data_IF_162340407470
#
_entry.id   IF_162340407470
#
_cell.length_a   1.000
_cell.length_b   1.000
_cell.length_c   1.000
_cell.angle_alpha   90.00
_cell.angle_beta   90.00
_cell.angle_gamma   90.00
#
_symmetry.space_group_name_H-M   'P 1'
#
loop_
_entity.id
_entity.type
_entity.pdbx_description
1 polymer ?
#
# COMPACT_ATOMS: atom_id res chain seq x y z
N UNK A 1 3.72 22.81 -14.52
CA UNK A 1 2.83 22.47 -14.41
C UNK A 1 1.97 22.35 -13.05
N UNK A 2 0.77 22.24 -12.80
CA UNK A 2 -0.20 22.20 -11.60
C UNK A 2 0.43 20.76 -10.29
N UNK A 3 1.29 19.64 -10.92
CA UNK A 3 1.74 18.92 -9.91
C UNK A 3 2.71 19.26 -10.55
N UNK A 4 4.06 19.97 -10.50
CA UNK A 4 5.18 19.64 -10.64
C UNK A 4 6.05 19.86 -9.58
N UNK A 5 5.08 20.20 -8.11
CA UNK A 5 5.82 20.57 -6.92
C UNK A 5 4.82 19.19 -6.26
N UNK A 6 4.44 18.06 -6.50
CA UNK A 6 3.41 17.00 -5.57
C UNK A 6 5.20 16.88 -5.64
N UNK A 7 4.82 16.27 -4.08
CA UNK A 7 5.85 15.18 -3.01
C UNK A 7 4.85 14.31 -2.13
N UNK A 8 5.44 12.91 -2.73
CA UNK A 8 5.06 11.74 -2.13
C UNK A 8 5.71 11.27 -1.25
N UNK A 9 5.61 10.73 0.14
CA UNK A 9 6.72 10.47 0.83
C UNK A 9 5.76 8.82 0.87
N UNK A 10 6.53 7.52 1.17
CA UNK A 10 6.74 6.61 1.04
C UNK A 10 7.10 5.53 2.60
N UNK A 11 5.93 5.27 2.89
CA UNK A 11 6.33 4.78 4.31
C UNK A 11 7.28 3.28 4.21
N UNK A 12 8.60 3.42 5.23
CA UNK A 12 9.20 1.91 5.48
C UNK A 12 8.03 1.22 6.00
N UNK A 13 7.40 0.44 5.67
CA UNK A 13 6.75 -0.69 6.52
C UNK A 13 7.87 -2.02 6.85
N UNK A 14 7.28 -2.69 7.76
CA UNK A 14 7.99 -4.27 8.01
C UNK A 14 7.39 -4.99 7.24
N UNK A 15 8.46 -5.98 6.45
CA UNK A 15 8.35 -6.85 5.44
C UNK A 15 6.99 -7.72 5.55
N UNK A 16 6.11 -8.01 6.51
CA UNK A 16 4.98 -8.30 6.54
C UNK A 16 3.96 -8.24 6.31
N UNK A 17 3.90 -6.68 5.50
CA UNK A 17 2.61 -5.44 5.08
C UNK A 17 2.99 -5.72 3.74
N UNK A 18 4.17 -5.86 2.69
CA UNK A 18 4.68 -6.12 1.04
C UNK A 18 5.43 -7.12 1.22
N UNK A 19 7.03 -7.08 1.26
CA UNK A 19 7.74 -7.45 0.80
C UNK A 19 8.28 -9.32 1.06
N UNK A 20 7.26 -9.63 1.78
CA UNK A 20 7.10 -11.21 2.30
C UNK A 20 6.30 -11.82 1.40
N UNK A 21 5.15 -11.14 0.55
CA UNK A 21 4.42 -11.46 -0.50
C UNK A 21 5.02 -11.44 -1.86
N UNK A 22 6.20 -10.97 -1.93
CA UNK A 22 6.86 -11.37 -2.84
C UNK A 22 7.06 -12.23 -3.24
N UNK A 23 7.25 -13.68 -2.48
CA UNK A 23 7.67 -15.09 -2.33
C UNK A 23 6.73 -15.38 -3.49
N UNK A 24 5.63 -14.79 -3.25
CA UNK A 24 5.10 -15.87 -4.23
C UNK A 24 4.59 -15.14 -5.78
N UNK A 25 5.37 -15.92 -6.91
CA UNK A 25 5.60 -15.30 -8.30
C UNK A 25 4.29 -14.49 -8.82
N UNK A 26 3.11 -15.00 -8.63
CA UNK A 26 2.23 -14.09 -8.98
C UNK A 26 1.84 -12.64 -8.59
N UNK A 27 2.25 -12.34 -7.15
CA UNK A 27 2.70 -10.64 -7.12
C UNK A 27 3.72 -10.00 -7.76
N UNK A 28 4.34 -10.35 -8.78
CA UNK A 28 5.39 -9.75 -9.96
C UNK A 28 4.51 -9.69 -10.99
N UNK A 29 3.79 -10.89 -11.41
CA UNK A 29 3.17 -10.88 -12.90
C UNK A 29 1.17 -10.82 -13.00
N UNK A 30 0.53 -10.93 -11.75
CA UNK A 30 -0.67 -10.85 -12.11
C UNK A 30 -0.81 -9.86 -12.49
N UNK A 31 -2.71 -9.49 -12.32
CA UNK A 31 -3.19 -8.66 -12.68
C UNK A 31 -3.18 -7.68 -11.38
N UNK A 32 -3.09 -8.41 -10.45
CA UNK A 32 -3.66 -7.90 -8.59
C UNK A 32 -1.82 -7.45 -8.60
N UNK A 33 -0.95 -7.81 -9.17
CA UNK A 33 0.24 -7.14 -8.73
C UNK A 33 0.39 -5.63 -9.16
N UNK A 34 -0.53 -4.75 -9.33
CA UNK A 34 -0.70 -3.28 -9.34
C UNK A 34 -0.33 -2.32 -8.05
N UNK A 35 -0.55 -3.19 -7.03
CA UNK A 35 0.01 -2.80 -5.81
C UNK A 35 1.77 -2.50 -5.86
N UNK A 36 2.50 -3.73 -6.06
CA UNK A 36 3.45 -3.95 -6.27
C UNK A 36 4.38 -3.10 -7.29
N UNK A 37 3.59 -2.52 -8.34
CA UNK A 37 3.68 -2.02 -9.78
C UNK A 37 3.92 -0.21 -8.98
N UNK A 38 2.74 0.38 -8.97
CA UNK A 38 2.91 1.50 -8.27
C UNK A 38 3.39 1.72 -7.01
N UNK A 39 3.79 0.70 -6.14
CA UNK A 39 4.59 1.00 -4.71
C UNK A 39 6.04 1.35 -5.85
N UNK A 40 6.66 0.17 -6.84
CA UNK A 40 7.92 0.67 -7.48
C UNK A 40 7.91 1.58 -8.29
N UNK A 41 7.02 1.94 -8.79
CA UNK A 41 6.98 3.04 -9.84
C UNK A 41 7.31 4.50 -8.60
N UNK A 42 6.43 4.60 -7.84
CA UNK A 42 6.77 5.57 -6.67
C UNK A 42 8.33 5.70 -5.99
N UNK A 43 8.97 4.37 -5.89
CA UNK A 43 10.18 4.21 -5.55
C UNK A 43 11.21 5.46 -5.98
N UNK A 44 10.57 4.76 -7.03
CA UNK A 44 11.72 5.85 -8.28
C UNK A 44 10.79 7.12 -9.19
N UNK A 45 9.91 7.10 -8.79
CA UNK A 45 9.38 8.69 -8.74
C UNK A 45 10.20 10.09 -8.56
N UNK A 46 10.26 11.35 -9.50
CA UNK A 46 10.63 12.48 -9.35
C UNK A 46 10.07 13.04 -8.22
N UNK A 47 8.65 12.89 -7.93
CA UNK A 47 7.84 13.18 -7.03
C UNK A 47 7.93 12.85 -5.87
N UNK A 48 8.88 11.41 -5.61
CA UNK A 48 8.87 11.04 -4.23
C UNK A 48 9.97 11.74 -3.46
N UNK A 49 9.61 12.46 -2.18
CA UNK A 49 10.21 12.86 -0.99
C UNK A 49 10.93 11.76 -0.16
N UNK A 50 12.34 12.13 0.43
CA UNK A 50 12.50 10.84 1.49
C UNK A 50 12.42 12.36 3.04
N UNK A 51 11.98 13.32 2.67
CA UNK A 51 11.28 14.03 3.87
C UNK A 51 10.22 14.25 4.06
N UNK A 52 9.97 13.80 5.17
CA UNK A 52 8.19 13.44 5.52
C UNK A 52 7.63 15.10 5.56
N UNK A 53 8.00 15.97 6.13
CA UNK A 53 7.67 17.13 6.21
C UNK A 53 7.61 18.28 5.16
N UNK A 54 8.31 18.19 3.84
CA UNK A 54 7.60 18.36 2.50
C UNK A 54 6.77 17.62 1.68
N UNK A 55 6.11 16.48 2.28
CA UNK A 55 5.27 15.59 1.94
C UNK A 55 3.89 16.02 1.68
N UNK A 56 2.91 16.15 0.53
CA UNK A 56 1.38 16.11 0.22
C UNK A 56 0.80 15.40 0.52
N UNK A 57 1.59 13.93 -0.10
CA UNK A 57 0.96 12.61 0.32
C UNK A 57 1.64 11.76 0.80
N UNK A 58 0.59 10.56 1.91
CA UNK A 58 2.03 9.42 1.81
C UNK A 58 1.47 8.71 1.94
N UNK A 59 2.24 7.62 1.19
CA UNK A 59 2.27 6.12 0.12
C UNK A 59 1.88 5.34 1.06
N UNK A 60 1.21 4.60 1.64
CA UNK A 60 1.23 3.56 2.16
C UNK A 60 1.77 2.17 1.59
N UNK A 61 2.91 1.31 1.15
CA UNK A 61 3.00 0.54 0.76
C UNK A 61 2.29 -0.94 1.26
N UNK A 62 1.10 -0.93 1.41
CA UNK A 62 0.09 -2.53 1.49
C UNK A 62 0.16 -3.79 0.31
N UNK A 63 0.46 -4.81 0.34
CA UNK A 63 -0.06 -5.93 -0.82
C UNK A 63 -0.92 -6.72 -0.40
N UNK A 64 -2.20 -6.27 -0.13
CA UNK A 64 -3.23 -7.03 0.74
C UNK A 64 -3.59 -8.01 -0.23
N UNK A 65 -3.44 -7.93 -1.96
CA UNK A 65 -3.67 -8.92 -3.10
C UNK A 65 -2.69 -9.94 -3.08
N UNK A 66 -1.55 -9.70 -2.64
CA UNK A 66 -0.84 -10.41 -3.31
C UNK A 66 -1.03 -12.33 -2.49
N UNK A 67 -1.54 -12.13 -1.65
CA UNK A 67 -1.81 -13.13 -0.59
C UNK A 67 -3.13 -14.34 -1.56
N UNK A 68 -2.73 -15.56 -2.21
CA UNK A 68 -3.43 -16.15 -3.62
C UNK A 68 -3.72 -16.80 -2.95
N UNK A 69 -5.20 -17.66 -3.14
CA UNK A 69 -5.43 -18.76 -2.86
C UNK A 69 -5.23 -20.16 -3.37
N UNK A 70 -4.51 -21.07 -2.84
CA UNK A 70 -4.27 -22.25 -4.19
C UNK A 70 -4.95 -22.94 -4.65
N UNK A 71 -6.47 -23.06 -4.68
CA UNK A 71 -7.44 -23.62 -5.22
C UNK A 71 -7.78 -22.85 -6.49
N UNK A 72 -7.85 -21.62 -6.73
CA UNK A 72 -8.57 -20.76 -7.97
C UNK A 72 -7.47 -20.03 -8.40
N UNK A 73 -6.35 -19.67 -7.57
CA UNK A 73 -5.57 -17.99 -7.71
C UNK A 73 -5.95 -17.10 -7.34
N UNK A 74 -7.69 -16.76 -7.09
CA UNK A 74 -7.72 -15.42 -6.69
C UNK A 74 -7.09 -14.88 -5.38
N UNK A 75 -7.24 -13.88 -4.97
CA UNK A 75 -6.49 -13.34 -3.31
C UNK A 75 -7.44 -13.60 -2.81
N UNK A 76 -7.07 -13.97 -1.89
CA UNK A 76 -7.99 -14.43 -0.62
C UNK A 76 -7.98 -13.23 0.51
N UNK A 77 -9.18 -12.50 0.27
CA UNK A 77 -9.27 -11.34 0.71
C UNK A 77 -9.79 -10.66 2.26
N UNK A 78 -10.31 -11.85 2.60
CA UNK A 78 -10.61 -12.00 4.48
C UNK A 78 -9.67 -11.28 4.79
N UNK A 79 -8.32 -11.53 4.80
CA UNK A 79 -7.05 -11.21 5.28
C UNK A 79 -6.88 -9.93 5.22
N UNK A 80 -7.41 -9.21 4.16
CA UNK A 80 -6.88 -7.42 3.83
C UNK A 80 -7.72 -6.89 4.50
N UNK A 81 -9.22 -6.72 5.51
CA UNK A 81 -9.19 -5.60 6.35
C UNK A 81 -8.04 -5.83 7.72
N UNK A 82 -8.17 -6.76 8.48
CA UNK A 82 -6.99 -7.08 9.27
C UNK A 82 -5.82 -6.29 8.69
N UNK A 83 -5.32 -6.75 7.88
CA UNK A 83 -3.74 -6.25 7.40
C UNK A 83 -3.84 -4.61 7.20
N UNK A 84 -4.25 -3.81 6.51
CA UNK A 84 -4.45 -2.57 6.72
C UNK A 84 -5.05 -1.78 8.06
N UNK A 85 -6.24 -2.72 8.81
CA UNK A 85 -5.63 -2.16 10.42
C UNK A 85 -4.50 -1.94 11.24
N UNK A 86 -3.81 -3.16 10.98
CA UNK A 86 -2.86 -3.78 11.73
C UNK A 86 -1.82 -2.41 11.20
N UNK A 87 -1.66 -2.61 9.52
CA UNK A 87 -0.58 -1.26 9.53
C UNK A 87 -0.93 0.18 10.07
N UNK A 88 -2.29 0.57 9.79
CA UNK A 88 -2.73 1.88 10.31
C UNK A 88 -1.97 1.77 11.89
N UNK A 89 -2.26 0.78 12.72
CA UNK A 89 -2.12 0.94 13.92
C UNK A 89 -0.60 1.11 14.17
N UNK A 90 0.35 0.21 13.32
CA UNK A 90 2.07 0.41 13.22
C UNK A 90 2.28 1.64 12.86
N UNK A 91 2.04 2.28 11.63
CA UNK A 91 2.23 3.92 11.09
C UNK A 91 1.77 4.80 12.60
N UNK A 92 0.39 4.93 13.12
CA UNK A 92 0.14 5.84 13.76
C UNK A 92 0.86 6.00 15.10
N UNK A 93 1.33 4.54 15.77
CA UNK A 93 2.18 4.36 16.66
C UNK A 93 3.15 5.22 16.50
N UNK A 94 3.99 4.56 15.42
CA UNK A 94 5.64 4.41 14.83
C UNK A 94 6.06 5.97 14.24
N UNK A 95 5.46 6.57 13.84
CA UNK A 95 5.25 7.73 13.19
C UNK A 95 4.15 9.28 13.93
N UNK A 96 5.04 10.55 13.47
CA UNK A 96 3.71 11.49 13.77
C UNK A 96 2.73 11.77 12.76
N UNK A 97 2.94 11.23 11.39
CA UNK A 97 2.48 11.83 10.64
C UNK A 97 0.82 11.71 10.18
N UNK A 98 0.48 10.13 10.26
CA UNK A 98 -0.89 9.55 10.16
C UNK A 98 -1.51 10.37 11.14
N UNK A 99 -1.40 10.63 12.53
CA UNK A 99 -2.25 11.35 13.29
C UNK A 99 -2.09 13.08 13.24
N UNK A 100 -1.93 13.56 12.51
CA UNK A 100 -1.91 14.89 12.27
C UNK A 100 -2.48 15.39 11.15
N UNK A 101 -3.30 14.24 9.96
CA UNK A 101 -4.21 14.53 9.16
C UNK A 101 -5.31 13.59 9.93
N UNK A 102 -5.58 12.48 10.78
CA UNK A 102 -5.87 11.41 11.02
C UNK A 102 -6.62 10.26 9.51
N UNK A 103 -5.03 10.01 8.60
CA UNK A 103 -5.04 9.49 7.65
C UNK A 103 -5.50 10.00 6.58
N UNK A 104 -5.80 11.44 6.36
CA UNK A 104 -6.80 12.16 5.14
C UNK A 104 -5.89 12.31 4.00
N UNK A 105 -4.53 12.51 4.21
CA UNK A 105 -3.32 13.07 3.26
C UNK A 105 -2.67 11.20 3.18
N UNK A 106 -3.19 10.35 3.12
CA UNK A 106 -2.65 8.69 3.53
C UNK A 106 -3.18 7.78 2.02
N UNK A 107 -2.52 7.74 0.98
CA UNK A 107 -2.69 6.92 -0.29
C UNK A 107 -3.03 5.36 0.02
N UNK A 108 -3.51 4.40 0.03
CA UNK A 108 -3.44 3.32 0.03
C UNK A 108 -3.85 2.68 -1.75
N UNK A 109 -3.33 1.53 -1.74
CA UNK A 109 -3.78 1.25 -3.19
C UNK A 109 -4.21 -0.28 -2.51
N UNK A 110 -5.96 -0.41 -3.53
CA UNK A 110 -6.28 -1.91 -3.38
C UNK A 110 -6.88 -2.10 -4.70
N UNK A 111 -6.00 -2.94 -5.78
CA UNK A 111 -6.33 -3.33 -7.07
C UNK A 111 -7.27 -4.55 -7.43
N UNK A 112 -7.60 -5.24 -6.35
CA UNK A 112 -9.18 -6.28 -6.40
C UNK A 112 -10.01 -5.34 -7.26
N UNK A 113 -10.56 -6.45 -7.68
CA UNK A 113 -11.86 -6.15 -7.97
C UNK A 113 -13.00 -5.46 -7.44
N UNK A 114 -12.96 -5.79 -6.52
CA UNK A 114 -12.99 -5.81 -4.79
C UNK A 114 -13.32 -4.45 -4.67
N UNK A 115 -11.97 -3.90 -4.70
CA UNK A 115 -11.67 -2.62 -4.78
C UNK A 115 -11.50 -2.19 -2.91
N UNK A 116 -11.82 -1.19 -2.17
CA UNK A 116 -11.87 -1.19 -0.79
C UNK A 116 -13.02 -2.09 -0.56
N UNK A 117 -13.86 -3.07 -1.13
CA UNK A 117 -14.96 -3.74 -0.23
C UNK A 117 -14.35 -4.95 -0.10
N UNK A 118 -13.60 -5.04 1.03
CA UNK A 118 -12.49 -6.59 1.53
C UNK A 118 -13.96 -7.31 2.15
N UNK A 119 -15.48 -7.29 2.03
CA UNK A 119 -16.33 -8.05 2.41
C UNK A 119 -16.62 -8.82 1.33
N UNK A 120 -16.37 -10.01 0.80
CA UNK A 120 -17.46 -10.73 0.39
C UNK A 120 -19.01 -10.66 1.26
N UNK A 121 -19.98 -10.78 0.78
CA UNK A 121 -21.17 -11.24 2.08
C UNK A 121 -21.29 -12.17 2.38
#
# INVERSE_FOLDING_TARGET
GLMEDLKVFVYELPSRFNSDWLSNERCSNHLFAAEVAIHRALLKSSHRTLKPEEAHFFFVPIYATCNFSTVNGFPAIGHARPLFATAVAHIASAYPFWNRSNGADHVFVATHDHGACFHTM
#
